data_IF_590939384077
#
_entry.id   IF_590939384077
#
_cell.length_a   1.000
_cell.length_b   1.000
_cell.length_c   1.000
_cell.angle_alpha   90.00
_cell.angle_beta   90.00
_cell.angle_gamma   90.00
#
_symmetry.space_group_name_H-M   'P 1'
#
loop_
_entity.id
_entity.type
_entity.pdbx_description
1 polymer ?
#
# COMPACT_ATOMS: atom_id res chain seq x y z
N UNK A 1 -12.51 -23.96 0.61
CA UNK A 1 -11.68 -24.82 0.82
C UNK A 1 -11.72 -26.30 1.64
N UNK A 2 -11.28 -27.47 1.09
CA UNK A 2 -11.91 -28.50 1.22
C UNK A 2 -12.56 -28.78 2.56
N UNK A 3 -11.56 -27.92 3.62
CA UNK A 3 -12.05 -28.34 4.96
C UNK A 3 -12.40 -26.83 5.68
N UNK A 4 -12.40 -25.94 4.96
CA UNK A 4 -12.65 -24.77 5.41
C UNK A 4 -14.30 -23.81 4.61
N UNK A 5 -14.70 -23.36 5.14
CA UNK A 5 -15.13 -21.86 4.47
C UNK A 5 -14.44 -21.21 3.90
N UNK A 6 -14.26 -20.17 3.43
CA UNK A 6 -13.19 -18.61 2.99
C UNK A 6 -14.00 -17.86 3.99
N UNK A 7 -15.28 -17.65 3.73
CA UNK A 7 -16.05 -16.71 4.21
C UNK A 7 -15.48 -16.64 5.99
N UNK A 8 -15.94 -17.60 6.47
CA UNK A 8 -16.00 -17.66 8.22
C UNK A 8 -14.06 -17.62 8.61
N UNK A 9 -12.95 -17.79 7.46
CA UNK A 9 -11.69 -17.30 7.93
C UNK A 9 -11.46 -16.26 7.43
N UNK A 10 -12.62 -15.08 6.58
CA UNK A 10 -12.22 -13.31 6.41
C UNK A 10 -13.02 -12.76 7.55
N UNK A 11 -14.08 -13.62 8.01
CA UNK A 11 -14.78 -12.98 9.25
C UNK A 11 -13.80 -13.28 10.13
N UNK A 12 -13.37 -14.58 10.70
CA UNK A 12 -12.50 -14.45 11.69
C UNK A 12 -11.12 -13.60 12.21
N UNK A 13 -10.86 -13.18 10.88
CA UNK A 13 -9.25 -12.61 10.77
C UNK A 13 -10.01 -11.27 10.34
N UNK A 14 -10.81 -10.67 10.49
CA UNK A 14 -11.25 -9.27 10.47
C UNK A 14 -11.92 -9.55 12.22
N UNK A 15 -12.28 -10.10 12.76
CA UNK A 15 -13.25 -9.60 14.52
C UNK A 15 -11.30 -10.31 14.83
N UNK A 16 -9.92 -10.99 14.61
CA UNK A 16 -9.11 -10.75 15.39
C UNK A 16 -8.47 -9.26 14.97
N UNK A 17 -8.72 -8.46 14.18
CA UNK A 17 -8.34 -6.88 14.12
C UNK A 17 -7.36 -7.21 12.81
N UNK A 18 -7.07 -8.87 12.08
CA UNK A 18 -6.46 -8.60 10.56
C UNK A 18 -6.76 -7.55 9.87
N UNK A 19 -6.04 -6.34 9.95
CA UNK A 19 -6.14 -5.63 8.51
C UNK A 19 -5.57 -5.72 7.48
N UNK A 20 -5.14 -6.89 6.88
CA UNK A 20 -4.18 -7.64 5.84
C UNK A 20 -5.30 -7.28 5.19
N UNK A 21 -5.17 -6.74 3.32
CA UNK A 21 -5.75 -6.69 2.19
C UNK A 21 -6.30 -8.29 1.79
N UNK A 22 -7.34 -8.61 1.42
CA UNK A 22 -7.79 -10.31 0.88
C UNK A 22 -8.67 -10.02 0.01
N UNK A 23 -7.76 -10.57 -1.06
CA UNK A 23 -8.78 -11.01 -2.67
C UNK A 23 -9.34 -12.10 -2.66
N UNK A 24 -10.49 -12.41 -2.74
CA UNK A 24 -11.41 -13.77 -2.80
C UNK A 24 -11.48 -14.15 -4.68
N UNK A 25 -10.91 -15.14 -4.61
CA UNK A 25 -11.07 -16.10 -5.45
C UNK A 25 -11.69 -17.19 -5.73
N UNK A 26 -13.46 -17.05 -6.30
CA UNK A 26 -13.79 -18.39 -6.45
C UNK A 26 -14.58 -18.58 -8.09
N UNK A 27 -15.00 -19.82 -8.33
CA UNK A 27 -15.64 -20.06 -9.39
C UNK A 27 -17.05 -19.99 -9.44
N UNK A 28 -17.44 -19.75 -8.36
CA UNK A 28 -18.80 -19.09 -8.07
C UNK A 28 -18.89 -18.02 -8.17
N UNK A 29 -19.91 -17.14 -10.02
CA UNK A 29 -19.49 -16.13 -10.35
C UNK A 29 -21.01 -15.49 -10.04
N UNK A 30 -21.90 -16.10 -8.74
CA UNK A 30 -23.00 -15.22 -8.33
C UNK A 30 -22.83 -13.93 -7.86
N UNK A 31 -23.50 -12.76 -7.98
CA UNK A 31 -23.68 -11.74 -7.73
C UNK A 31 -23.63 -11.84 -5.93
N UNK A 32 -24.99 -12.41 -5.46
CA UNK A 32 -24.90 -12.57 -4.24
C UNK A 32 -23.63 -13.27 -3.17
N UNK A 33 -22.76 -14.13 -4.12
CA UNK A 33 -21.59 -14.97 -3.36
C UNK A 33 -20.47 -13.54 -3.53
N UNK A 34 -20.38 -12.85 -4.30
CA UNK A 34 -19.80 -11.76 -4.21
C UNK A 34 -20.02 -10.68 -3.41
N UNK A 35 -20.67 -10.36 -3.15
CA UNK A 35 -21.62 -9.70 -1.75
C UNK A 35 -21.14 -10.10 -1.06
N UNK A 36 -21.81 -11.42 -0.51
CA UNK A 36 -21.41 -11.77 0.85
C UNK A 36 -19.73 -11.51 1.13
N UNK A 37 -19.08 -12.03 0.13
CA UNK A 37 -17.47 -11.75 0.65
C UNK A 37 -17.16 -10.72 0.85
N UNK A 38 -17.47 -9.72 0.10
CA UNK A 38 -17.21 -7.94 0.29
C UNK A 38 -17.47 -7.43 1.65
N UNK A 39 -18.94 -8.09 1.86
CA UNK A 39 -19.93 -8.05 3.30
C UNK A 39 -18.64 -8.55 4.57
N UNK A 40 -18.28 -9.92 4.32
CA UNK A 40 -18.05 -10.61 5.24
C UNK A 40 -16.25 -10.09 5.82
N UNK A 41 -15.88 -8.77 4.83
CA UNK A 41 -14.77 -8.05 5.18
C UNK A 41 -13.54 -8.62 3.99
N UNK A 42 -13.81 -8.98 3.03
CA UNK A 42 -13.22 -8.57 1.75
C UNK A 42 -12.89 -7.74 0.96
N UNK A 43 -11.46 -7.25 0.47
CA UNK A 43 -11.31 -5.71 -0.06
C UNK A 43 -11.82 -5.72 -1.73
N UNK A 44 -11.45 -7.39 -1.79
CA UNK A 44 -11.87 -7.05 -3.41
C UNK A 44 -12.46 -8.68 -3.93
N UNK A 45 -13.08 -9.02 -5.36
CA UNK A 45 -13.34 -10.22 -5.53
C UNK A 45 -13.11 -10.68 -6.59
N UNK A 46 -12.34 -11.66 -7.07
CA UNK A 46 -12.04 -11.96 -8.77
C UNK A 46 -12.90 -13.78 -8.99
N UNK A 47 -13.32 -13.84 -10.12
CA UNK A 47 -14.32 -14.77 -10.60
C UNK A 47 -13.44 -15.02 -11.53
N UNK A 48 -12.98 -17.10 -11.43
CA UNK A 48 -12.60 -18.15 -12.11
C UNK A 48 -13.36 -18.04 -13.35
N UNK A 49 -13.05 -18.06 -14.68
CA UNK A 49 -11.35 -18.10 -14.72
C UNK A 49 -11.02 -16.51 -15.14
N UNK A 50 -9.71 -16.10 -14.59
CA UNK A 50 -9.39 -15.06 -14.78
C UNK A 50 -7.93 -14.62 -15.37
N UNK A 51 -7.39 -13.67 -15.99
CA UNK A 51 -6.39 -13.25 -16.83
C UNK A 51 -5.22 -13.11 -15.32
N UNK A 52 -3.93 -13.64 -15.70
CA UNK A 52 -2.92 -13.26 -14.17
C UNK A 52 -2.74 -12.09 -14.51
N UNK A 53 -2.75 -11.22 -15.41
CA UNK A 53 -2.43 -10.10 -15.35
C UNK A 53 -3.53 -8.89 -14.86
N UNK A 54 -4.85 -8.92 -14.80
CA UNK A 54 -6.20 -9.06 -13.89
C UNK A 54 -5.81 -8.55 -12.64
N UNK A 55 -5.26 -10.77 -11.97
CA UNK A 55 -5.36 -10.61 -10.72
C UNK A 55 -4.26 -10.51 -10.12
N UNK A 56 -3.03 -9.81 -10.99
CA UNK A 56 -2.30 -8.86 -10.57
C UNK A 56 -2.51 -7.53 -10.47
N UNK A 57 -2.89 -7.17 -11.37
CA UNK A 57 -3.41 -5.59 -11.15
C UNK A 57 -4.13 -5.37 -9.63
N UNK A 58 -5.23 -5.97 -9.75
CA UNK A 58 -6.01 -6.24 -8.44
C UNK A 58 -5.22 -6.29 -7.03
N UNK A 59 -4.34 -7.09 -7.10
CA UNK A 59 -3.40 -7.15 -6.05
C UNK A 59 -2.69 -5.90 -6.07
N UNK A 60 -2.12 -5.32 -6.70
CA UNK A 60 -1.16 -3.77 -6.67
C UNK A 60 -1.80 -2.94 -6.19
N UNK A 61 -3.71 -2.79 -6.69
CA UNK A 61 -4.47 -1.69 -6.00
C UNK A 61 -4.59 -1.96 -4.37
N UNK A 62 -4.91 -3.14 -4.03
CA UNK A 62 -4.76 -3.26 -2.39
C UNK A 62 -3.80 -2.84 -2.00
N UNK A 63 -2.76 -3.02 -2.49
CA UNK A 63 -1.23 -2.91 -1.35
C UNK A 63 -1.18 -1.14 -1.69
N UNK A 64 -1.62 -1.00 -2.76
CA UNK A 64 -1.68 0.48 -2.86
C UNK A 64 -2.40 1.28 -1.45
N UNK A 65 -4.28 0.81 -2.00
CA UNK A 65 -5.18 1.08 -0.62
C UNK A 65 -4.17 0.89 0.66
N UNK A 66 -3.77 -0.02 1.17
CA UNK A 66 -2.79 -0.43 2.82
C UNK A 66 -1.76 1.05 3.14
N UNK A 67 -1.10 1.03 1.76
CA UNK A 67 -0.10 2.49 2.11
C UNK A 67 -0.67 4.00 1.82
N UNK A 68 -2.11 3.92 1.54
CA UNK A 68 -3.34 4.91 1.52
C UNK A 68 -3.33 5.20 3.10
N UNK A 69 -4.18 3.99 3.80
CA UNK A 69 -4.48 4.20 5.43
C UNK A 69 -3.48 4.08 5.98
N UNK A 70 -2.54 4.31 5.78
CA UNK A 70 -0.91 4.47 6.75
C UNK A 70 -0.35 5.78 6.10
N UNK A 71 -0.91 6.76 4.81
CA UNK A 71 -0.89 7.92 4.26
C UNK A 71 -1.73 9.13 5.43
N UNK A 72 -2.71 8.86 6.67
CA UNK A 72 -2.65 9.51 7.76
C UNK A 72 -1.51 10.03 8.61
N UNK A 73 -0.85 9.00 8.49
CA UNK A 73 1.02 9.43 9.22
C UNK A 73 1.72 10.96 8.99
N UNK A 74 0.88 11.72 9.89
CA UNK A 74 1.71 13.05 9.23
C UNK A 74 3.39 13.21 10.06
N UNK A 75 3.68 11.99 10.48
CA UNK A 75 5.07 11.73 10.38
C UNK A 75 5.91 10.27 9.42
N UNK A 76 6.48 10.38 8.85
CA UNK A 76 7.56 9.61 8.53
C UNK A 76 8.65 8.38 9.56
N UNK A 77 8.79 7.66 9.37
CA UNK A 77 10.07 7.07 10.19
C UNK A 77 10.63 6.22 9.59
N UNK A 78 11.99 6.06 9.81
CA UNK A 78 12.85 5.44 9.12
C UNK A 78 13.83 4.88 10.20
N UNK A 79 13.73 3.80 11.41
CA UNK A 79 14.76 3.89 12.12
C UNK A 79 14.97 5.00 13.22
N UNK A 80 15.90 5.34 12.83
CA UNK A 80 16.20 6.91 14.35
C UNK A 80 15.86 8.31 13.51
N UNK A 81 15.79 8.40 11.93
CA UNK A 81 14.57 9.06 11.15
C UNK A 81 13.80 9.36 11.40
N UNK A 82 13.49 10.64 11.61
CA UNK A 82 12.02 11.32 11.56
C UNK A 82 11.74 12.52 10.21
N UNK A 83 10.54 12.38 9.70
CA UNK A 83 10.20 13.81 8.69
C UNK A 83 8.43 14.00 9.14
N UNK A 84 8.63 14.99 9.77
CA UNK A 84 6.70 15.96 9.89
C UNK A 84 6.69 16.15 8.92
N UNK A 85 5.45 15.78 8.08
CA UNK A 85 4.60 16.43 6.59
C UNK A 85 4.45 17.59 7.09
N UNK A 86 3.84 18.03 8.38
CA UNK A 86 3.07 19.53 8.35
C UNK A 86 3.60 20.15 8.72
N UNK A 87 4.70 20.32 9.16
CA UNK A 87 6.04 20.88 10.01
C UNK A 87 7.16 21.61 8.58
N UNK A 88 7.40 20.10 8.14
CA UNK A 88 8.48 20.08 6.98
C UNK A 88 9.39 19.88 7.82
N UNK A 89 9.45 19.36 8.74
CA UNK A 89 10.65 18.92 9.23
C UNK A 89 11.38 18.17 9.62
N UNK A 90 12.85 17.78 9.24
CA UNK A 90 13.61 16.60 9.63
C UNK A 90 13.90 16.15 10.67
N UNK A 91 14.74 14.73 11.39
CA UNK A 91 15.16 14.86 12.84
C UNK A 91 16.05 13.57 12.74
N UNK A 92 16.67 13.56 13.36
CA UNK A 92 17.27 12.19 13.39
C UNK A 92 18.01 11.60 14.59
N UNK A 93 18.01 10.80 15.26
CA UNK A 93 18.21 11.02 16.83
C UNK A 93 17.56 11.75 17.69
N UNK A 94 16.44 12.83 17.80
CA UNK A 94 16.29 13.82 17.95
C UNK A 94 16.87 15.66 17.70
N UNK A 95 17.86 15.21 16.71
CA UNK A 95 18.39 16.30 16.14
C UNK A 95 17.75 16.70 14.88
N UNK A 96 17.64 18.17 14.75
CA UNK A 96 17.00 18.73 13.34
C UNK A 96 17.69 18.83 12.66
N UNK A 97 17.36 18.25 11.34
CA UNK A 97 18.20 18.71 9.79
C UNK A 97 18.17 19.65 9.45
N UNK A 98 18.76 20.08 8.58
CA UNK A 98 18.59 21.22 7.72
C UNK A 98 18.81 20.76 6.29
N UNK A 99 17.69 20.69 6.35
CA UNK A 99 17.74 20.35 4.62
C UNK A 99 17.29 21.44 3.62
N UNK A 100 18.03 21.35 2.28
CA UNK A 100 17.11 22.49 1.43
C UNK A 100 15.97 21.90 0.68
N UNK A 101 15.01 22.62 0.18
CA UNK A 101 13.65 21.83 -0.89
C UNK A 101 14.07 20.56 -1.34
N UNK A 102 14.70 20.68 -1.97
CA UNK A 102 15.35 19.25 -3.20
C UNK A 102 15.79 17.90 -2.17
N UNK A 103 16.41 18.64 -1.20
CA UNK A 103 17.12 17.61 -0.13
C UNK A 103 15.72 16.56 0.71
N UNK A 104 15.02 17.67 1.32
CA UNK A 104 14.11 17.50 1.63
C UNK A 104 12.71 16.34 0.77
N UNK A 105 12.40 16.89 -0.35
CA UNK A 105 11.77 15.73 -1.61
C UNK A 105 12.26 14.72 -1.29
N UNK A 106 13.73 14.51 -1.38
CA UNK A 106 14.33 13.15 -2.04
C UNK A 106 14.47 12.74 -0.55
N UNK A 107 14.66 12.83 0.72
CA UNK A 107 14.32 12.59 1.89
C UNK A 107 12.87 11.45 2.00
N UNK A 108 11.54 12.98 1.82
CA UNK A 108 10.44 12.02 1.54
C UNK A 108 10.02 10.71 0.35
N UNK A 109 10.74 11.57 -0.93
CA UNK A 109 10.62 9.85 -1.91
C UNK A 109 11.47 8.52 -1.30
N UNK A 110 12.43 8.32 -0.60
CA UNK A 110 13.14 7.53 -0.12
C UNK A 110 12.28 6.87 0.98
N UNK A 111 11.76 7.85 2.33
CA UNK A 111 11.03 6.94 3.12
C UNK A 111 9.75 6.90 3.03
N UNK A 112 8.66 6.96 1.97
CA UNK A 112 7.75 6.56 1.89
C UNK A 112 8.15 5.55 1.08
N UNK A 113 9.04 5.40 0.02
CA UNK A 113 9.41 4.19 -0.36
C UNK A 113 10.66 2.88 0.16
N UNK A 114 10.97 3.03 1.85
CA UNK A 114 11.59 2.14 2.33
C UNK A 114 11.20 0.96 2.39
N UNK A 115 12.40 -0.05 1.55
CA UNK A 115 12.45 -1.25 1.28
C UNK A 115 12.15 -1.62 -0.03
N UNK A 116 12.26 -0.46 -0.85
CA UNK A 116 12.31 -0.82 -2.43
C UNK A 116 13.37 -0.64 -3.18
N UNK A 117 13.99 -0.81 -4.11
CA UNK A 117 15.03 -0.34 -4.99
C UNK A 117 14.65 0.29 -6.03
N UNK A 118 14.66 1.86 -5.63
CA UNK A 118 14.81 2.89 -6.46
C UNK A 118 15.66 3.18 -7.73
N UNK A 119 15.40 3.08 -8.75
CA UNK A 119 15.83 3.46 -10.10
C UNK A 119 16.59 5.25 -10.07
N UNK A 120 17.45 5.49 -10.64
CA UNK A 120 17.74 6.90 -10.42
C UNK A 120 16.75 7.54 -11.46
N UNK A 121 16.17 7.17 -12.35
CA UNK A 121 15.23 7.14 -12.89
C UNK A 121 13.88 7.76 -13.10
N UNK A 122 13.56 7.14 -11.52
CA UNK A 122 12.34 7.28 -10.50
C UNK A 122 12.57 8.54 -9.68
N UNK A 123 14.07 8.75 -9.00
CA UNK A 123 14.04 9.65 -7.96
C UNK A 123 14.35 11.38 -9.20
N UNK A 124 14.62 10.98 -10.25
CA UNK A 124 14.38 11.97 -11.22
C UNK A 124 13.54 12.90 -11.42
N UNK A 125 12.19 11.34 -11.49
CA UNK A 125 11.10 11.88 -12.16
C UNK A 125 10.21 12.85 -10.82
N UNK A 126 10.28 11.99 -9.99
CA UNK A 126 9.53 12.78 -8.98
C UNK A 126 9.91 13.49 -7.76
N UNK A 127 11.51 13.79 -7.76
CA UNK A 127 11.80 14.98 -6.52
C UNK A 127 12.32 15.91 -7.70
N UNK A 128 12.63 15.76 -9.01
CA UNK A 128 13.12 17.14 -10.23
C UNK A 128 11.72 17.33 -11.25
N UNK A 129 10.88 16.53 -11.01
CA UNK A 129 9.79 16.61 -12.36
C UNK A 129 10.03 16.11 -13.66
N UNK A 130 11.18 15.78 -13.96
CA UNK A 130 12.00 15.67 -15.39
C UNK A 130 10.81 14.69 -16.18
N UNK A 131 10.49 14.90 -16.97
CA UNK A 131 9.42 14.05 -18.02
C UNK A 131 10.83 13.33 -18.70
N UNK A 132 10.89 12.83 -19.32
CA UNK A 132 11.97 11.91 -20.02
C UNK A 132 11.05 11.66 -21.03
N UNK A 133 10.43 12.33 -22.29
CA UNK A 133 10.28 11.96 -23.37
C UNK A 133 10.76 11.00 -23.72
N UNK A 134 10.55 9.95 -24.85
CA UNK A 134 11.13 8.56 -25.50
C UNK A 134 11.42 8.93 -26.81
#
# INVERSE_FOLDING_TARGET
LPELDGLAIVTTLRTMGVATPILMISALSDVDERVRGLRAGGDDYLTKPFATDEMAARVEVLLRRQNTVTAQATTLRVADLELNLISHEASRDGQLLTLLPTEYKLLEFLMRNTGQILSRMMIFEEVWGYHFDP
#
